data_IF_923707282376
#
_entry.id   IF_923707282376
#
_cell.length_a   1.000
_cell.length_b   1.000
_cell.length_c   1.000
_cell.angle_alpha   90.00
_cell.angle_beta   90.00
_cell.angle_gamma   90.00
#
_symmetry.space_group_name_H-M   'P 1'
#
loop_
_entity.id
_entity.type
_entity.pdbx_description
1 polymer ?
#
# COMPACT_ATOMS: atom_id res chain seq x y z
N UNK A 1 -51.67 -16.43 26.50
CA UNK A 1 -51.68 -16.17 28.04
C UNK A 1 -53.49 -15.91 28.32
N UNK A 2 -53.47 -16.33 29.39
CA UNK A 2 -54.99 -16.25 29.86
C UNK A 2 -54.85 -15.02 30.82
N UNK A 3 -53.84 -14.12 30.08
CA UNK A 3 -54.41 -12.31 31.08
C UNK A 3 -55.61 -11.65 31.67
N UNK A 4 -56.55 -12.11 30.36
CA UNK A 4 -57.92 -11.69 31.01
C UNK A 4 -58.45 -11.88 32.11
N UNK A 5 -58.06 -13.45 32.38
CA UNK A 5 -58.56 -13.96 33.89
C UNK A 5 -57.61 -13.34 35.11
N UNK A 6 -56.65 -12.01 34.74
CA UNK A 6 -56.19 -11.12 36.07
C UNK A 6 -57.16 -10.05 36.27
N UNK A 7 -57.84 -9.95 35.54
CA UNK A 7 -58.28 -8.34 35.96
C UNK A 7 -59.27 -8.56 37.18
N UNK A 8 -59.20 -8.07 38.06
CA UNK A 8 -60.17 -7.72 39.00
C UNK A 8 -61.48 -6.69 38.86
N UNK A 9 -60.90 -5.47 37.96
CA UNK A 9 -62.10 -4.59 37.72
C UNK A 9 -61.55 -3.85 36.62
N UNK A 10 -62.72 -3.52 35.67
CA UNK A 10 -62.55 -3.12 34.61
C UNK A 10 -62.51 -4.02 33.31
N UNK A 11 -61.83 -3.60 32.27
CA UNK A 11 -62.03 -3.97 30.65
C UNK A 11 -60.70 -4.07 30.20
N UNK A 12 -60.48 -5.24 29.42
CA UNK A 12 -59.43 -5.37 28.79
C UNK A 12 -59.22 -4.43 27.59
N UNK A 13 -57.65 -4.30 26.76
CA UNK A 13 -58.01 -3.30 25.46
C UNK A 13 -58.57 -3.52 24.54
N UNK A 14 -59.20 -2.88 24.08
CA UNK A 14 -59.69 -3.26 22.74
C UNK A 14 -58.91 -2.50 21.24
N UNK A 15 -59.01 -2.72 20.16
CA UNK A 15 -57.75 -2.36 19.02
C UNK A 15 -57.78 -1.03 18.96
N UNK A 16 -58.70 0.15 19.32
CA UNK A 16 -58.67 1.18 19.01
C UNK A 16 -58.31 2.43 20.63
N UNK A 17 -57.46 1.75 21.29
CA UNK A 17 -57.72 2.06 22.70
C UNK A 17 -55.95 2.48 22.49
N UNK A 18 -55.65 4.21 23.16
CA UNK A 18 -54.44 4.70 22.69
C UNK A 18 -53.85 4.68 23.99
N UNK A 19 -54.67 5.92 24.85
CA UNK A 19 -54.16 7.06 26.18
C UNK A 19 -54.79 5.98 27.29
N UNK A 20 -54.73 5.04 27.56
CA UNK A 20 -55.40 4.01 28.58
C UNK A 20 -54.57 3.39 29.32
N UNK A 21 -54.52 2.44 30.47
CA UNK A 21 -53.69 1.64 31.40
C UNK A 21 -54.52 0.92 31.99
N UNK A 22 -53.65 -0.48 32.18
CA UNK A 22 -54.40 -1.44 33.00
C UNK A 22 -52.91 -1.28 34.56
N UNK A 23 -53.39 -1.00 35.60
CA UNK A 23 -52.67 -1.37 36.53
C UNK A 23 -52.59 -2.40 37.69
N UNK A 24 -51.85 -2.26 38.45
CA UNK A 24 -51.87 -3.46 39.61
C UNK A 24 -52.84 -3.18 40.62
N UNK A 25 -52.86 -4.41 41.09
CA UNK A 25 -53.88 -3.93 42.83
C UNK A 25 -53.26 -2.76 43.67
N UNK A 26 -51.91 -3.09 43.69
CA UNK A 26 -50.67 -2.59 44.55
C UNK A 26 -50.85 -1.06 43.98
N UNK A 27 -50.53 -0.68 42.75
CA UNK A 27 -50.44 0.94 42.49
C UNK A 27 -51.96 1.20 42.50
N UNK A 28 -52.92 0.42 42.78
CA UNK A 28 -54.34 1.74 42.61
C UNK A 28 -54.38 1.69 44.00
N UNK A 29 -54.01 0.85 45.23
CA UNK A 29 -54.37 1.40 46.07
C UNK A 29 -53.11 2.40 46.39
N UNK A 30 -52.13 1.78 46.64
CA UNK A 30 -50.99 2.96 46.79
C UNK A 30 -50.92 4.45 46.40
N UNK A 31 -51.56 4.92 45.36
CA UNK A 31 -52.09 6.17 44.56
C UNK A 31 -53.56 6.40 44.90
N UNK A 32 -54.62 5.16 45.60
CA UNK A 32 -55.83 5.84 45.27
C UNK A 32 -56.54 6.00 43.96
N UNK A 33 -56.48 4.84 43.79
CA UNK A 33 -56.76 4.58 42.05
C UNK A 33 -58.09 4.14 41.70
N UNK A 34 -58.76 4.50 41.11
CA UNK A 34 -60.39 3.80 40.43
C UNK A 34 -60.22 3.81 38.91
N UNK A 35 -61.30 3.14 38.81
CA UNK A 35 -61.53 2.81 37.12
C UNK A 35 -62.13 4.64 36.88
N UNK A 36 -60.93 4.62 35.69
CA UNK A 36 -61.78 6.29 35.19
C UNK A 36 -60.42 7.20 35.41
N UNK A 37 -59.88 7.53 36.69
CA UNK A 37 -58.91 8.13 37.06
C UNK A 37 -57.83 8.14 35.75
N UNK A 38 -56.96 9.38 35.81
CA UNK A 38 -55.92 9.15 35.58
C UNK A 38 -54.32 9.02 35.66
N UNK A 39 -53.67 8.65 35.41
CA UNK A 39 -52.14 8.23 35.63
C UNK A 39 -51.13 9.14 34.99
N UNK A 40 -49.88 9.50 35.23
CA UNK A 40 -49.04 10.39 34.14
C UNK A 40 -47.92 8.98 34.21
N UNK A 41 -47.28 8.75 33.05
CA UNK A 41 -46.44 8.45 32.93
C UNK A 41 -45.62 8.81 31.72
N UNK A 42 -44.35 9.42 31.83
CA UNK A 42 -43.10 9.77 30.93
C UNK A 42 -44.46 10.99 30.50
N UNK A 43 -44.86 11.49 30.97
CA UNK A 43 -45.44 12.85 30.53
C UNK A 43 -46.61 12.67 29.45
N UNK A 44 -47.10 11.58 29.57
CA UNK A 44 -48.45 10.98 28.95
C UNK A 44 -49.19 10.80 30.10
N UNK A 45 -50.31 12.01 30.05
CA UNK A 45 -52.04 10.79 30.72
C UNK A 45 -52.37 10.04 30.41
N UNK A 46 -52.68 9.08 30.77
CA UNK A 46 -53.51 7.73 30.41
C UNK A 46 -54.54 7.75 31.49
N UNK A 47 -56.03 7.12 30.72
CA UNK A 47 -57.14 6.76 32.16
C UNK A 47 -56.68 5.32 32.47
N UNK A 48 -57.11 5.23 33.15
CA UNK A 48 -56.81 3.43 33.89
C UNK A 48 -58.45 3.32 33.54
N UNK A 49 -57.65 2.30 33.17
CA UNK A 49 -59.36 1.20 32.20
C UNK A 49 -59.83 0.14 32.97
N UNK A 50 -58.70 -0.49 33.56
CA UNK A 50 -58.93 -1.63 34.43
C UNK A 50 -57.79 -1.99 35.87
N UNK A 51 -57.78 -3.03 36.54
CA UNK A 51 -56.73 -3.31 37.93
C UNK A 51 -56.72 -4.52 38.04
N UNK A 52 -55.60 -5.02 37.53
CA UNK A 52 -55.49 -6.52 37.59
C UNK A 52 -54.89 -6.88 38.64
N UNK A 53 -55.11 -7.99 39.41
CA UNK A 53 -54.32 -8.80 40.47
C UNK A 53 -52.99 -9.13 40.42
N UNK A 54 -52.00 -8.55 41.06
CA UNK A 54 -50.68 -8.71 40.38
C UNK A 54 -49.99 -10.33 41.24
N UNK A 55 -50.62 -10.81 42.51
CA UNK A 55 -50.27 -12.42 42.29
C UNK A 55 -51.07 -13.37 41.87
N UNK A 56 -51.38 -13.05 40.79
CA UNK A 56 -52.23 -13.88 39.62
C UNK A 56 -51.39 -13.33 38.20
N UNK A 57 -51.15 -12.13 38.40
CA UNK A 57 -50.29 -12.24 37.00
C UNK A 57 -48.40 -12.71 37.69
N UNK A 58 -48.03 -12.39 37.97
CA UNK A 58 -46.99 -13.33 38.83
C UNK A 58 -46.68 -14.81 38.68
N UNK A 59 -48.49 -15.31 38.64
CA UNK A 59 -48.48 -16.70 38.56
C UNK A 59 -48.12 -17.39 37.12
N UNK A 60 -48.81 -16.45 35.92
CA UNK A 60 -48.81 -16.29 34.77
C UNK A 60 -47.32 -16.58 34.12
N UNK A 61 -46.69 -17.90 33.73
CA UNK A 61 -45.06 -18.23 33.24
C UNK A 61 -45.71 -17.54 31.45
N UNK A 62 -44.44 -17.33 31.13
CA UNK A 62 -44.71 -16.97 29.75
C UNK A 62 -43.87 -18.37 28.62
N UNK A 63 -43.98 -18.57 27.52
CA UNK A 63 -43.27 -19.59 27.22
C UNK A 63 -42.26 -20.41 27.13
N UNK A 64 -41.19 -19.48 27.46
CA UNK A 64 -40.00 -20.12 27.99
C UNK A 64 -39.49 -20.38 29.72
N UNK A 65 -41.13 -20.28 30.17
CA UNK A 65 -41.63 -20.67 31.47
C UNK A 65 -40.59 -19.92 32.62
N UNK A 66 -40.48 -18.52 32.19
CA UNK A 66 -40.37 -17.58 32.91
C UNK A 66 -41.65 -16.88 33.20
N UNK A 67 -41.22 -15.67 34.54
CA UNK A 67 -42.54 -14.66 34.49
C UNK A 67 -43.00 -13.68 33.72
N UNK A 68 -43.94 -13.37 33.12
CA UNK A 68 -44.29 -12.53 31.98
C UNK A 68 -43.56 -11.40 32.38
N UNK A 69 -43.34 -10.63 33.65
CA UNK A 69 -43.49 -9.07 33.60
C UNK A 69 -41.89 -8.92 33.09
N UNK A 70 -41.45 -7.55 32.98
CA UNK A 70 -40.45 -7.12 32.06
C UNK A 70 -38.80 -7.21 33.22
N UNK A 71 -37.88 -7.77 32.88
CA UNK A 71 -36.60 -7.68 34.09
C UNK A 71 -36.37 -6.46 34.50
N UNK A 72 -36.02 -6.68 35.75
CA UNK A 72 -35.35 -5.65 36.57
C UNK A 72 -34.24 -5.32 36.40
N UNK A 73 -33.89 -4.05 35.71
CA UNK A 73 -32.77 -3.75 35.23
C UNK A 73 -31.56 -2.96 36.52
N UNK A 74 -32.33 -2.50 37.82
CA UNK A 74 -31.94 -2.36 38.50
C UNK A 74 -30.68 -3.21 39.72
N UNK A 75 -30.92 -4.60 39.52
CA UNK A 75 -29.66 -5.38 40.00
C UNK A 75 -29.48 -6.24 38.73
N UNK A 76 -27.83 -5.18 38.47
CA UNK A 76 -26.79 -5.67 37.29
C UNK A 76 -26.28 -7.37 37.36
N UNK A 77 -26.51 -8.23 36.65
CA UNK A 77 -26.15 -9.48 36.42
C UNK A 77 -27.12 -10.45 36.94
N UNK A 78 -27.85 -10.12 37.07
CA UNK A 78 -29.31 -10.72 37.97
C UNK A 78 -30.64 -10.48 36.63
N UNK A 79 -31.02 -11.66 36.06
CA UNK A 79 -32.02 -11.62 34.96
C UNK A 79 -33.08 -11.70 36.06
N UNK A 80 -33.33 -11.19 37.34
CA UNK A 80 -34.46 -10.85 38.28
C UNK A 80 -35.50 -10.09 37.17
N UNK A 81 -36.80 -10.65 37.32
CA UNK A 81 -38.28 -9.93 36.42
C UNK A 81 -38.68 -8.76 37.77
N UNK A 82 -39.29 -8.05 37.07
CA UNK A 82 -40.29 -6.80 38.12
C UNK A 82 -41.28 -7.87 38.57
N UNK A 83 -41.73 -7.64 39.93
CA UNK A 83 -43.25 -8.00 40.48
C UNK A 83 -44.17 -7.12 39.73
N UNK A 84 -44.90 -7.81 39.32
CA UNK A 84 -46.09 -7.60 38.62
C UNK A 84 -46.59 -6.86 39.15
N UNK A 85 -46.74 -6.10 40.64
CA UNK A 85 -46.89 -5.44 41.91
C UNK A 85 -46.60 -3.94 40.97
N UNK A 86 -45.65 -3.76 40.94
CA UNK A 86 -45.09 -2.69 40.13
C UNK A 86 -44.89 -2.37 38.57
N UNK A 87 -46.12 -3.06 37.82
CA UNK A 87 -46.21 -3.12 36.70
C UNK A 87 -47.19 -2.62 36.19
N UNK A 88 -47.21 -1.78 34.89
CA UNK A 88 -48.41 -1.08 34.13
C UNK A 88 -48.61 -1.71 33.27
N UNK A 89 -49.79 -2.17 32.57
CA UNK A 89 -49.77 -2.53 31.21
C UNK A 89 -50.47 -1.13 30.15
N UNK A 90 -50.06 -1.39 28.93
CA UNK A 90 -50.24 -0.14 28.11
C UNK A 90 -50.75 -0.97 26.99
N UNK A 91 -51.57 -0.47 26.08
CA UNK A 91 -51.86 -0.69 24.46
C UNK A 91 -50.61 -0.72 23.74
N UNK A 92 -50.46 -1.76 22.80
CA UNK A 92 -49.43 -1.88 21.52
C UNK A 92 -49.42 -0.33 20.59
N UNK A 93 -50.44 0.26 20.39
CA UNK A 93 -50.57 1.09 19.92
C UNK A 93 -49.55 1.91 20.61
N UNK A 94 -50.12 2.55 21.39
CA UNK A 94 -48.89 3.29 22.84
C UNK A 94 -47.89 2.87 22.84
N UNK A 95 -47.63 1.62 23.11
CA UNK A 95 -46.00 1.41 23.02
C UNK A 95 -44.94 1.70 21.98
N UNK A 96 -45.99 1.71 20.73
CA UNK A 96 -45.30 1.30 19.58
C UNK A 96 -44.49 2.79 19.24
N UNK A 97 -45.20 4.12 19.79
CA UNK A 97 -44.65 5.77 19.57
C UNK A 97 -43.83 5.62 20.64
N UNK A 98 -43.84 5.05 21.40
CA UNK A 98 -42.66 5.30 22.21
C UNK A 98 -41.16 4.37 22.27
N UNK A 99 -41.50 3.28 21.24
CA UNK A 99 -40.44 2.51 20.63
C UNK A 99 -39.82 2.97 19.36
N UNK A 100 -40.80 4.01 18.63
CA UNK A 100 -40.42 4.52 17.12
C UNK A 100 -39.52 5.82 17.66
N UNK A 101 -40.15 6.44 18.44
CA UNK A 101 -39.26 7.78 18.40
C UNK A 101 -38.11 8.20 19.23
N UNK A 102 -36.92 7.15 19.37
CA UNK A 102 -36.14 7.78 20.28
C UNK A 102 -34.61 6.43 19.56
N UNK A 103 -33.91 7.64 19.23
CA UNK A 103 -32.69 7.21 18.46
C UNK A 103 -31.58 6.05 19.61
N UNK A 104 -30.36 5.92 18.75
CA UNK A 104 -29.66 4.96 19.79
C UNK A 104 -29.24 5.65 20.93
N UNK A 105 -29.02 4.73 22.10
CA UNK A 105 -28.83 5.34 23.41
C UNK A 105 -27.46 6.15 23.68
N UNK A 106 -27.43 7.07 24.43
CA UNK A 106 -25.76 7.29 24.68
C UNK A 106 -25.42 7.45 25.83
N UNK A 107 -26.33 6.93 26.71
CA UNK A 107 -25.43 7.01 28.28
C UNK A 107 -26.01 5.80 28.94
N UNK A 108 -25.88 5.40 29.76
CA UNK A 108 -26.43 4.66 30.46
C UNK A 108 -27.34 4.67 31.74
N UNK A 109 -27.49 5.66 31.60
CA UNK A 109 -28.66 6.11 32.74
C UNK A 109 -30.42 6.27 31.77
N UNK A 110 -30.11 6.42 29.91
CA UNK A 110 -31.12 6.29 29.01
C UNK A 110 -31.53 4.69 28.82
N UNK A 111 -30.16 3.93 29.06
CA UNK A 111 -30.40 2.86 28.91
C UNK A 111 -31.38 1.85 29.89
N UNK A 112 -31.15 2.46 31.59
CA UNK A 112 -31.86 1.87 32.70
C UNK A 112 -33.21 2.08 32.28
N UNK A 113 -33.53 3.61 32.22
CA UNK A 113 -34.67 4.43 32.11
C UNK A 113 -35.48 4.39 30.82
N UNK A 114 -35.29 4.13 29.55
CA UNK A 114 -35.87 4.07 28.04
C UNK A 114 -37.35 3.47 28.48
N UNK A 115 -38.28 3.37 28.02
CA UNK A 115 -38.80 2.27 27.30
C UNK A 115 -38.14 1.56 26.38
N UNK A 116 -38.10 0.33 26.44
CA UNK A 116 -37.91 -0.09 25.27
C UNK A 116 -38.39 -1.91 25.47
N UNK A 117 -38.57 -2.37 24.55
CA UNK A 117 -39.22 -3.84 23.99
C UNK A 117 -38.23 -4.67 24.36
N UNK A 118 -38.57 -4.85 25.69
CA UNK A 118 -37.64 -6.26 26.22
C UNK A 118 -38.02 -7.85 25.89
N UNK A 119 -39.13 -7.75 25.57
CA UNK A 119 -39.50 -9.50 25.22
C UNK A 119 -40.49 -9.04 24.27
N UNK A 120 -40.73 -10.11 23.16
CA UNK A 120 -41.67 -10.06 22.25
C UNK A 120 -41.83 -11.53 22.13
N UNK A 121 -42.81 -11.98 22.28
CA UNK A 121 -43.49 -13.53 22.19
C UNK A 121 -44.37 -13.31 21.37
N UNK A 122 -44.44 -13.61 20.54
CA UNK A 122 -46.10 -14.34 19.86
C UNK A 122 -45.79 -14.99 18.54
N UNK A 123 -47.49 -15.60 18.09
CA UNK A 123 -47.06 -16.84 17.37
C UNK A 123 -48.19 -16.14 15.97
N UNK A 124 -47.03 -16.19 14.93
CA UNK A 124 -47.98 -15.85 13.60
C UNK A 124 -49.34 -16.54 13.57
N UNK A 125 -50.12 -16.26 12.63
CA UNK A 125 -51.00 -16.85 11.85
C UNK A 125 -50.71 -17.63 10.89
N UNK A 126 -51.20 -18.43 10.17
CA UNK A 126 -50.56 -19.49 9.50
C UNK A 126 -49.97 -18.87 7.70
N UNK A 127 -50.93 -17.59 7.54
CA UNK A 127 -50.77 -17.14 6.40
C UNK A 127 -49.93 -15.77 6.39
N UNK A 128 -48.83 -15.78 7.05
CA UNK A 128 -48.69 -14.41 7.40
C UNK A 128 -46.96 -14.92 7.28
N UNK A 129 -46.11 -14.05 6.18
CA UNK A 129 -44.93 -14.42 5.58
C UNK A 129 -43.35 -14.40 7.08
N UNK A 130 -43.47 -15.38 7.18
CA UNK A 130 -42.78 -15.66 8.22
C UNK A 130 -41.25 -14.33 8.15
N UNK A 131 -40.64 -15.08 7.16
CA UNK A 131 -39.50 -14.30 6.61
C UNK A 131 -39.73 -12.59 7.19
N UNK A 132 -40.59 -12.34 6.20
CA UNK A 132 -40.74 -10.85 5.76
C UNK A 132 -41.15 -10.40 7.22
N UNK A 133 -41.87 -11.10 7.88
CA UNK A 133 -42.27 -10.49 9.39
C UNK A 133 -40.98 -10.40 10.64
N UNK A 134 -40.01 -11.46 10.39
CA UNK A 134 -39.06 -11.25 11.22
C UNK A 134 -38.35 -10.28 10.97
N UNK A 135 -38.27 -10.12 9.79
CA UNK A 135 -37.14 -8.90 9.11
C UNK A 135 -37.52 -7.78 9.69
N UNK A 136 -38.87 -7.38 9.62
CA UNK A 136 -39.73 -6.27 9.79
C UNK A 136 -39.37 -6.12 11.47
N UNK A 137 -39.23 -6.96 12.41
CA UNK A 137 -39.71 -6.83 13.76
C UNK A 137 -38.23 -6.92 14.37
N UNK A 138 -37.22 -7.14 13.42
CA UNK A 138 -36.03 -7.23 13.47
C UNK A 138 -35.35 -5.88 13.34
N UNK A 139 -36.08 -4.93 12.41
CA UNK A 139 -35.65 -3.76 12.13
C UNK A 139 -36.19 -3.04 12.55
N UNK A 140 -37.86 -2.83 13.55
CA UNK A 140 -38.10 -1.93 14.36
C UNK A 140 -37.73 -2.24 15.69
N UNK A 141 -37.47 -3.51 16.12
CA UNK A 141 -37.28 -3.59 17.52
C UNK A 141 -35.56 -3.20 17.95
N UNK A 142 -34.85 -2.69 17.01
CA UNK A 142 -33.58 -3.07 16.40
C UNK A 142 -32.36 -4.26 18.11
N UNK A 143 -33.08 -5.21 17.88
CA UNK A 143 -33.13 -6.02 19.09
C UNK A 143 -32.85 -7.05 18.29
N UNK A 144 -32.21 -8.30 19.08
CA UNK A 144 -31.67 -10.10 18.66
C UNK A 144 -33.16 -10.69 19.35
N UNK A 145 -33.57 -10.95 17.60
CA UNK A 145 -34.60 -12.07 17.90
C UNK A 145 -34.47 -13.51 18.01
N UNK A 146 -34.49 -13.89 18.79
CA UNK A 146 -34.56 -15.64 18.66
C UNK A 146 -36.08 -15.83 18.03
N UNK A 147 -35.76 -17.01 17.14
CA UNK A 147 -36.25 -17.19 16.00
C UNK A 147 -36.72 -18.85 15.89
N UNK A 148 -37.90 -19.13 15.94
CA UNK A 148 -38.26 -20.89 15.88
C UNK A 148 -39.68 -21.30 14.74
N UNK A 149 -38.51 -21.69 13.67
CA UNK A 149 -39.88 -21.98 12.82
C UNK A 149 -40.14 -23.87 12.83
N UNK A 150 -40.31 -23.74 14.34
CA UNK A 150 -41.06 -25.59 14.23
C UNK A 150 -39.87 -26.60 14.18
N UNK A 151 -38.78 -26.66 13.74
CA UNK A 151 -37.55 -27.31 12.91
C UNK A 151 -36.38 -26.83 13.42
N UNK A 152 -36.03 -25.85 13.48
CA UNK A 152 -34.74 -25.20 14.15
C UNK A 152 -34.77 -23.81 14.58
N UNK A 153 -33.94 -23.81 15.62
CA UNK A 153 -33.82 -22.17 16.34
C UNK A 153 -32.70 -21.52 15.60
N UNK A 154 -32.88 -20.02 15.19
CA UNK A 154 -32.03 -19.52 15.10
C UNK A 154 -32.39 -17.94 15.61
N UNK A 155 -31.17 -17.41 15.14
CA UNK A 155 -30.48 -15.88 16.15
C UNK A 155 -30.81 -14.96 14.49
N UNK A 156 -31.95 -13.51 14.87
CA UNK A 156 -31.89 -12.81 13.69
C UNK A 156 -31.26 -11.41 15.07
N UNK A 157 -29.91 -10.77 14.57
CA UNK A 157 -30.05 -9.77 14.61
C UNK A 157 -29.97 -8.64 13.57
N UNK A 158 -29.99 -7.02 13.90
CA UNK A 158 -29.67 -5.91 13.31
C UNK A 158 -28.16 -5.67 13.71
N UNK A 159 -27.50 -5.40 12.25
CA UNK A 159 -26.07 -5.06 13.20
C UNK A 159 -25.50 -3.76 12.30
N UNK A 160 -25.53 -3.01 12.63
CA UNK A 160 -25.04 -1.79 11.42
C UNK A 160 -23.80 -2.07 10.66
N UNK A 161 -23.87 -1.54 9.53
CA UNK A 161 -22.92 -2.17 8.31
C UNK A 161 -22.76 -1.14 7.72
N UNK A 162 -21.38 -0.56 6.66
CA UNK A 162 -21.05 0.28 5.85
C UNK A 162 -21.15 -0.80 4.63
N UNK A 163 -22.29 -0.27 3.33
CA UNK A 163 -22.91 -0.64 2.42
C UNK A 163 -21.67 0.11 1.18
N UNK A 164 -20.64 -0.15 0.58
CA UNK A 164 -19.55 0.77 -0.24
C UNK A 164 -20.51 0.45 -1.53
N UNK A 165 -21.45 1.31 -2.23
CA UNK A 165 -21.60 0.95 -3.68
C UNK A 165 -20.53 1.57 -4.76
N UNK A 166 -20.33 0.70 -5.76
CA UNK A 166 -19.41 1.18 -6.97
C UNK A 166 -17.96 0.92 -6.72
N UNK A 167 -17.27 0.18 -5.91
CA UNK A 167 -16.42 0.11 -5.05
C UNK A 167 -15.31 -0.57 -5.94
N UNK A 168 -15.46 -1.14 -6.61
CA UNK A 168 -14.94 -2.01 -7.16
C UNK A 168 -14.59 -1.08 -8.81
N UNK A 169 -15.36 -0.38 -9.33
CA UNK A 169 -15.10 1.27 -10.63
C UNK A 169 -14.31 2.02 -9.46
N UNK A 170 -14.02 2.33 -8.54
CA UNK A 170 -14.09 3.32 -7.89
C UNK A 170 -11.87 2.81 -7.73
N UNK A 171 -11.99 1.08 -7.24
CA UNK A 171 -10.58 0.92 -6.89
C UNK A 171 -10.00 0.81 -8.15
N UNK A 172 -10.78 0.55 -9.49
CA UNK A 172 -9.47 0.94 -10.68
C UNK A 172 -9.61 2.22 -11.37
N UNK A 173 -10.79 3.07 -10.80
CA UNK A 173 -9.54 4.49 -11.10
C UNK A 173 -8.32 5.02 -9.94
N UNK A 174 -8.73 4.55 -9.18
CA UNK A 174 -7.69 4.55 -7.84
C UNK A 174 -6.41 4.45 -7.73
N UNK A 175 -6.81 3.17 -8.65
CA UNK A 175 -4.96 2.46 -9.31
C UNK A 175 -4.89 3.07 -10.48
N UNK A 176 -4.97 3.60 -11.30
CA UNK A 176 -4.88 4.38 -12.61
C UNK A 176 -4.34 5.61 -12.08
N UNK A 177 -4.39 6.51 -11.34
CA UNK A 177 -4.08 7.82 -10.68
C UNK A 177 -2.85 7.43 -9.93
N UNK A 178 -2.56 6.47 -9.08
CA UNK A 178 -1.27 5.95 -7.98
C UNK A 178 -0.82 5.72 -9.82
N UNK A 179 -0.64 4.83 -10.83
CA UNK A 179 0.32 5.02 -11.65
C UNK A 179 0.56 5.93 -12.44
N UNK A 180 -0.41 7.09 -12.87
CA UNK A 180 -0.32 8.48 -13.34
C UNK A 180 0.49 8.86 -12.60
N UNK A 181 0.09 9.28 -10.97
CA UNK A 181 0.82 10.00 -10.00
C UNK A 181 2.63 9.12 -9.81
N UNK A 182 3.11 8.15 -9.78
CA UNK A 182 3.55 7.41 -10.05
C UNK A 182 5.25 8.05 -11.29
N UNK A 183 4.24 7.96 -12.40
CA UNK A 183 5.37 8.48 -14.01
C UNK A 183 5.67 10.59 -13.60
N UNK A 184 4.71 10.56 -13.12
CA UNK A 184 5.08 12.00 -13.17
C UNK A 184 5.80 12.31 -11.99
N UNK A 185 5.75 11.77 -11.02
CA UNK A 185 6.71 12.03 -9.77
C UNK A 185 7.56 11.47 -10.12
N UNK A 186 8.26 10.18 -11.22
CA UNK A 186 9.75 9.85 -11.87
C UNK A 186 10.37 10.87 -12.78
N UNK A 187 9.28 11.48 -13.63
CA UNK A 187 9.70 12.75 -14.28
C UNK A 187 10.35 13.68 -13.77
N UNK A 188 9.45 14.32 -12.61
CA UNK A 188 10.08 14.92 -11.62
C UNK A 188 11.24 15.40 -11.05
N UNK A 189 11.33 14.23 -10.87
CA UNK A 189 13.05 13.77 -9.80
C UNK A 189 14.03 13.81 -11.27
N UNK A 190 13.56 13.26 -12.20
CA UNK A 190 14.61 13.21 -13.69
C UNK A 190 15.17 14.38 -14.03
N UNK A 191 14.20 15.33 -14.09
CA UNK A 191 13.58 16.93 -14.20
C UNK A 191 14.77 17.65 -12.86
N UNK A 192 15.04 17.23 -11.68
CA UNK A 192 15.44 18.00 -10.48
C UNK A 192 16.77 16.94 -10.49
N UNK A 193 17.26 16.29 -11.08
CA UNK A 193 18.80 15.76 -10.80
C UNK A 193 20.22 16.15 -10.51
N UNK A 194 19.86 17.77 -11.31
CA UNK A 194 21.33 18.36 -11.31
C UNK A 194 21.20 19.05 -9.61
N UNK A 195 19.90 19.55 -8.95
CA UNK A 195 19.66 20.40 -8.15
C UNK A 195 19.59 19.37 -6.94
N UNK A 196 19.44 18.03 -7.03
CA UNK A 196 19.69 16.94 -6.21
C UNK A 196 21.31 16.90 -5.75
N UNK A 197 22.00 16.69 -7.30
CA UNK A 197 24.02 16.40 -7.40
C UNK A 197 24.07 18.15 -6.88
N UNK A 198 23.91 19.25 -6.45
CA UNK A 198 24.24 20.20 -5.99
C UNK A 198 23.87 20.36 -4.43
N UNK A 199 22.96 19.68 -4.02
CA UNK A 199 22.05 19.26 -2.24
C UNK A 199 23.59 18.35 -1.70
N UNK A 200 23.43 17.50 -2.71
CA UNK A 200 24.59 16.30 -2.62
C UNK A 200 25.92 16.78 -1.91
N UNK A 201 25.89 17.90 -2.87
CA UNK A 201 27.61 18.39 -2.59
C UNK A 201 28.08 19.24 -1.67
N UNK A 202 26.77 19.97 -1.70
CA UNK A 202 27.03 20.89 0.40
C UNK A 202 26.61 19.68 1.35
N UNK A 203 26.58 18.72 1.18
CA UNK A 203 26.81 17.35 2.15
C UNK A 203 25.72 16.65 2.69
N UNK A 204 24.46 17.18 2.02
CA UNK A 204 23.14 16.94 2.47
C UNK A 204 23.17 14.96 1.99
N UNK A 205 22.79 14.26 3.25
CA UNK A 205 22.43 12.35 3.34
C UNK A 205 21.52 12.37 2.45
N UNK A 206 21.35 10.96 1.23
CA UNK A 206 20.31 10.53 1.24
C UNK A 206 19.36 10.43 1.61
N UNK A 207 18.90 10.41 2.64
CA UNK A 207 17.74 10.29 3.21
C UNK A 207 17.32 11.43 3.95
N UNK A 208 17.67 12.75 3.88
CA UNK A 208 17.43 14.14 4.04
C UNK A 208 17.11 14.25 2.55
N UNK A 209 17.89 13.88 1.32
CA UNK A 209 17.07 14.61 0.15
C UNK A 209 15.35 13.56 -0.20
N UNK A 210 15.61 12.55 -0.22
CA UNK A 210 14.51 11.81 -0.16
C UNK A 210 13.15 11.80 0.82
N UNK A 211 13.67 12.32 2.51
CA UNK A 211 12.84 13.01 3.17
C UNK A 211 11.76 14.28 2.82
N UNK A 212 13.05 15.12 1.80
CA UNK A 212 12.48 16.19 1.42
C UNK A 212 11.17 15.97 0.50
N UNK A 213 11.25 15.45 -0.48
CA UNK A 213 10.39 14.49 -1.50
C UNK A 213 9.42 14.31 -0.96
N UNK A 214 9.21 13.31 0.45
CA UNK A 214 8.42 12.82 0.53
C UNK A 214 7.36 13.97 1.60
N UNK A 215 8.09 14.69 1.96
CA UNK A 215 7.41 16.00 2.79
C UNK A 215 7.05 16.86 1.62
N UNK A 216 7.12 17.18 0.16
CA UNK A 216 6.70 17.43 -1.01
C UNK A 216 4.72 16.73 -1.19
N UNK A 217 5.44 15.79 -1.13
CA UNK A 217 4.08 14.55 -1.27
C UNK A 217 3.09 14.53 -0.52
N UNK A 218 3.65 14.64 0.84
CA UNK A 218 2.80 14.73 2.14
C UNK A 218 1.87 15.93 1.58
N UNK A 219 2.45 17.37 1.78
CA UNK A 219 1.94 18.77 1.41
C UNK A 219 1.12 18.64 0.28
N UNK A 220 1.45 17.83 -1.01
CA UNK A 220 0.41 17.58 -2.15
C UNK A 220 -0.87 16.93 -1.61
N UNK A 221 -0.46 15.74 -0.72
CA UNK A 221 -2.35 14.89 -0.86
C UNK A 221 -2.77 15.48 0.43
N UNK A 222 -1.97 16.65 1.09
CA UNK A 222 -3.10 17.44 1.96
C UNK A 222 -3.88 18.05 1.39
N UNK A 223 -2.91 19.81 0.62
CA UNK A 223 -3.99 20.25 -0.41
C UNK A 223 -4.62 19.50 -1.38
N UNK A 224 -4.86 18.78 -1.81
CA UNK A 224 -5.23 18.12 -3.07
C UNK A 224 -6.62 17.42 -2.72
N UNK A 225 -6.50 16.35 -1.56
CA UNK A 225 -7.59 16.16 -0.52
C UNK A 225 -8.36 17.16 0.21
N UNK A 226 -8.35 18.19 0.44
CA UNK A 226 -8.93 19.23 0.68
C UNK A 226 -9.81 19.85 -0.45
N UNK A 227 -8.94 20.38 -1.28
CA UNK A 227 -9.73 20.67 -2.77
C UNK A 227 -10.64 19.37 -3.44
N UNK A 228 -9.82 18.36 -3.39
CA UNK A 228 -10.70 17.67 -4.41
C UNK A 228 -12.34 17.22 -3.20
N UNK A 229 -12.27 17.24 -1.63
CA UNK A 229 -13.67 17.48 -1.00
C UNK A 229 -14.08 18.74 -0.63
N UNK A 230 -13.83 19.71 -1.29
CA UNK A 230 -14.80 20.99 -1.01
C UNK A 230 -15.39 20.58 -2.54
N UNK A 231 -14.59 20.67 -3.59
CA UNK A 231 -14.99 20.44 -5.32
C UNK A 231 -16.23 18.68 -5.34
N UNK A 232 -16.07 17.58 -4.89
CA UNK A 232 -17.13 16.98 -4.56
C UNK A 232 -18.28 17.33 -3.80
N UNK A 233 -18.28 18.51 -2.82
CA UNK A 233 -19.33 18.79 -2.08
C UNK A 233 -20.44 19.87 -3.35
N UNK A 234 -19.18 20.67 -4.11
CA UNK A 234 -20.41 22.02 -4.86
C UNK A 234 -20.77 20.95 -6.02
N UNK A 235 -20.08 19.83 -6.58
CA UNK A 235 -20.51 18.72 -7.54
C UNK A 235 -22.03 18.16 -6.94
N UNK A 236 -22.14 17.66 -5.77
CA UNK A 236 -23.45 16.94 -4.63
C UNK A 236 -24.13 18.45 -5.13
N UNK A 237 -23.67 19.16 -4.40
CA UNK A 237 -24.86 20.83 -4.47
C UNK A 237 -25.24 20.97 -5.40
N UNK A 238 -24.33 21.08 -6.57
CA UNK A 238 -24.96 21.67 -8.28
C UNK A 238 -25.81 20.30 -8.87
N UNK A 239 -25.50 18.99 -8.25
CA UNK A 239 -26.69 18.14 -9.08
C UNK A 239 -27.91 18.02 -8.28
N UNK A 240 -28.08 18.26 -6.73
CA UNK A 240 -28.99 18.14 -6.20
C UNK A 240 -30.33 19.60 -6.66
N UNK A 241 -29.13 20.90 -7.16
CA UNK A 241 -29.76 21.81 -7.72
C UNK A 241 -30.50 22.02 -8.81
N UNK A 242 -29.56 21.04 -9.83
CA UNK A 242 -30.47 20.91 -11.06
C UNK A 242 -31.72 19.63 -10.76
N UNK A 243 -32.03 18.79 -9.54
CA UNK A 243 -33.14 17.89 -9.80
C UNK A 243 -32.45 16.71 -10.66
N UNK A 244 -31.11 16.72 -10.72
CA UNK A 244 -31.10 15.19 -11.56
C UNK A 244 -30.80 14.34 -10.92
N UNK A 245 -32.03 13.05 -10.71
CA UNK A 245 -31.49 11.94 -9.74
C UNK A 245 -30.18 11.15 -9.59
N UNK A 246 -30.32 11.40 -8.48
CA UNK A 246 -28.72 10.52 -8.46
C UNK A 246 -28.76 9.08 -7.84
N UNK A 247 -29.50 8.45 -8.62
CA UNK A 247 -29.37 6.85 -8.80
C UNK A 247 -29.06 6.11 -7.51
N UNK A 248 -29.58 6.60 -6.45
CA UNK A 248 -29.43 6.16 -4.93
C UNK A 248 -27.46 6.67 -4.40
N UNK A 249 -26.80 7.32 -5.21
CA UNK A 249 -26.34 7.97 -4.71
C UNK A 249 -26.08 9.13 -3.19
N UNK A 250 -26.44 8.16 -1.95
CA UNK A 250 -26.37 9.52 -1.14
C UNK A 250 -25.12 9.88 -0.42
N UNK A 251 -25.17 11.58 -0.41
CA UNK A 251 -24.02 11.51 0.33
C UNK A 251 -23.58 11.53 1.70
N UNK A 252 -22.67 10.66 2.27
CA UNK A 252 -22.34 10.58 3.00
C UNK A 252 -20.98 11.95 3.84
N UNK A 253 -21.80 13.00 5.05
CA UNK A 253 -21.19 13.42 5.59
C UNK A 253 -20.47 13.33 6.64
N UNK A 254 -20.70 12.00 7.29
CA UNK A 254 -20.11 11.43 8.36
C UNK A 254 -18.46 11.81 8.70
N UNK A 255 -17.69 12.40 9.53
CA UNK A 255 -16.61 12.53 10.21
C UNK A 255 -15.78 11.24 9.44
N UNK A 256 -16.67 10.19 10.33
CA UNK A 256 -16.01 8.49 9.77
C UNK A 256 -15.65 8.26 8.21
N UNK A 257 -16.98 9.04 7.44
CA UNK A 257 -16.58 7.97 6.07
C UNK A 257 -15.62 9.35 5.63
N UNK A 258 -15.44 10.51 5.88
CA UNK A 258 -15.05 11.54 5.56
C UNK A 258 -13.12 11.30 5.85
N UNK A 259 -13.15 10.76 6.71
CA UNK A 259 -11.66 10.51 7.57
C UNK A 259 -11.09 9.12 6.90
N UNK A 260 -12.15 7.85 6.85
CA UNK A 260 -11.80 6.88 5.36
C UNK A 260 -10.93 7.23 4.02
N UNK A 261 -11.67 7.96 3.38
CA UNK A 261 -11.71 8.33 1.80
C UNK A 261 -10.21 9.65 1.93
N UNK A 262 -10.10 10.49 3.12
CA UNK A 262 -8.47 10.94 2.87
C UNK A 262 -7.53 10.29 3.44
N UNK A 263 -7.72 9.27 4.09
CA UNK A 263 -6.88 8.05 4.45
C UNK A 263 -6.41 7.33 3.27
N UNK A 264 -7.36 6.79 2.64
CA UNK A 264 -6.81 6.23 1.51
C UNK A 264 -6.06 6.67 0.02
N UNK A 265 -6.83 8.29 0.08
CA UNK A 265 -6.08 9.31 -0.97
C UNK A 265 -4.76 9.60 -0.52
N UNK A 266 -4.39 9.35 1.12
CA UNK A 266 -2.78 9.97 1.98
C UNK A 266 -2.22 9.00 1.21
N UNK A 267 -2.55 7.37 1.56
CA UNK A 267 -1.87 6.53 1.57
C UNK A 267 -1.56 6.00 0.13
N UNK A 268 -2.50 6.29 -0.70
CA UNK A 268 -2.26 6.04 -2.00
C UNK A 268 -1.10 6.81 -2.80
N UNK A 269 -1.22 8.10 -2.45
CA UNK A 269 -0.21 9.33 -2.64
C UNK A 269 1.17 8.60 -2.06
N UNK A 270 0.84 8.85 -0.70
CA UNK A 270 2.17 8.52 -0.36
C UNK A 270 2.92 7.07 -0.20
N UNK A 271 2.16 5.52 -0.79
CA UNK A 271 2.83 4.65 -1.88
C UNK A 271 3.75 4.91 -2.85
N UNK A 272 2.68 5.93 -4.05
CA UNK A 272 3.42 6.25 -4.87
C UNK A 272 4.89 6.82 -5.01
N UNK A 273 5.07 7.44 -3.60
CA UNK A 273 6.60 8.66 -3.49
C UNK A 273 7.34 7.94 -3.09
N UNK A 274 7.30 6.56 -2.51
CA UNK A 274 8.52 5.90 -1.61
C UNK A 274 9.42 5.22 -2.47
N UNK A 275 9.01 4.41 -3.92
CA UNK A 275 10.26 4.10 -4.58
C UNK A 275 10.69 4.90 -5.44
N UNK A 276 10.43 6.03 -6.30
CA UNK A 276 11.11 7.38 -6.56
C UNK A 276 12.12 8.07 -5.74
N UNK A 277 11.11 8.09 -4.58
CA UNK A 277 12.58 8.94 -3.06
C UNK A 277 13.43 7.86 -2.98
N UNK A 278 12.98 6.36 -2.80
CA UNK A 278 14.29 6.01 -2.47
C UNK A 278 15.19 5.84 -3.80
N UNK A 279 14.58 6.16 -4.92
CA UNK A 279 15.77 5.35 -6.45
C UNK A 279 16.59 7.20 -6.25
N UNK A 280 16.28 8.44 -5.82
CA UNK A 280 16.29 9.68 -5.98
C UNK A 280 17.82 9.19 -4.72
N UNK A 281 17.42 8.97 -3.74
CA UNK A 281 18.55 8.84 -2.63
C UNK A 281 19.37 8.01 -3.30
N UNK A 282 19.76 6.97 -4.43
CA UNK A 282 20.87 6.37 -4.59
C UNK A 282 21.11 7.29 -6.05
N UNK A 283 20.82 8.12 -6.45
CA UNK A 283 21.65 9.04 -7.49
C UNK A 283 22.23 9.83 -6.84
N UNK A 284 22.50 10.33 -5.45
CA UNK A 284 23.37 11.34 -4.54
C UNK A 284 24.53 10.58 -4.44
N UNK A 285 24.58 9.54 -4.57
CA UNK A 285 26.01 8.83 -4.68
C UNK A 285 26.77 8.66 -5.61
N UNK A 286 27.62 9.96 -6.03
CA UNK A 286 28.56 9.88 -7.17
C UNK A 286 29.91 9.28 -7.07
N UNK A 287 29.98 8.40 -5.97
CA UNK A 287 30.81 7.52 -5.68
C UNK A 287 30.66 5.80 -6.33
N UNK A 288 29.38 6.03 -6.93
CA UNK A 288 29.10 4.79 -7.65
C UNK A 288 29.55 4.86 -9.11
N UNK A 289 30.05 5.77 -9.64
CA UNK A 289 30.68 5.47 -11.06
C UNK A 289 32.50 5.00 -10.76
N UNK A 290 32.23 4.05 -9.83
CA UNK A 290 33.65 3.54 -9.14
C UNK A 290 34.39 2.50 -10.77
N UNK A 291 33.13 2.26 -11.29
CA UNK A 291 33.70 1.91 -12.60
C UNK A 291 33.88 2.49 -14.08
N UNK A 292 34.87 2.24 -14.47
CA UNK A 292 35.98 3.44 -15.90
C UNK A 292 34.62 2.86 -16.71
N UNK A 293 34.37 3.35 -17.57
CA UNK A 293 33.69 3.03 -19.12
C UNK A 293 34.25 3.69 -20.36
N UNK A 294 34.33 3.06 -21.18
CA UNK A 294 34.84 3.07 -22.58
C UNK A 294 34.33 4.23 -23.24
N UNK A 295 35.22 5.30 -23.46
CA UNK A 295 34.85 6.26 -24.05
C UNK A 295 34.22 6.51 -25.20
N UNK A 296 34.61 5.27 -26.30
CA UNK A 296 34.34 5.29 -27.40
C UNK A 296 33.49 4.42 -27.62
N UNK A 297 32.85 4.61 -28.83
CA UNK A 297 32.16 3.16 -29.69
C UNK A 297 32.27 3.26 -31.27
N UNK A 298 32.48 1.71 -31.24
CA UNK A 298 33.04 1.21 -32.48
C UNK A 298 32.59 1.74 -33.74
N UNK A 299 33.24 1.86 -34.54
CA UNK A 299 32.58 2.59 -36.10
C UNK A 299 33.20 1.05 -36.91
N UNK A 300 31.44 0.60 -37.40
CA UNK A 300 31.41 -0.85 -37.84
C UNK A 300 32.53 -1.77 -37.11
N UNK A 301 33.21 -2.49 -38.20
CA UNK A 301 34.21 -3.78 -37.17
C UNK A 301 35.25 -3.12 -36.27
N UNK A 302 35.59 -1.94 -36.26
CA UNK A 302 36.85 -1.49 -36.01
C UNK A 302 36.19 -0.69 -34.16
N UNK A 303 37.39 -0.55 -33.24
CA UNK A 303 36.90 -0.36 -32.34
C UNK A 303 38.38 0.64 -31.41
N UNK A 304 38.43 1.26 -32.03
CA UNK A 304 39.78 2.34 -31.21
C UNK A 304 39.43 2.89 -29.53
N UNK A 305 40.63 2.55 -28.85
CA UNK A 305 40.30 2.59 -27.60
C UNK A 305 41.24 3.36 -26.98
N UNK A 306 41.35 4.75 -27.07
CA UNK A 306 42.61 5.13 -26.23
C UNK A 306 43.20 4.89 -24.66
N UNK A 307 43.77 4.05 -24.02
CA UNK A 307 44.25 4.15 -23.05
C UNK A 307 44.67 5.18 -22.03
N UNK A 308 44.15 5.29 -20.82
CA UNK A 308 44.98 6.52 -19.92
C UNK A 308 45.96 5.88 -19.41
N UNK A 309 47.18 5.76 -20.09
CA UNK A 309 48.45 5.57 -19.79
C UNK A 309 49.75 6.42 -20.54
N UNK A 310 50.14 7.61 -19.91
CA UNK A 310 51.33 8.44 -20.40
C UNK A 310 52.06 7.54 -19.58
N UNK A 311 53.86 7.40 -21.01
CA UNK A 311 55.09 7.34 -19.66
C UNK A 311 55.87 8.49 -20.42
N UNK A 312 56.67 8.97 -19.72
CA UNK A 312 57.79 9.76 -19.99
C UNK A 312 58.85 9.74 -21.40
N UNK A 313 59.20 8.00 -20.82
CA UNK A 313 61.12 7.70 -21.77
C UNK A 313 60.22 6.54 -22.54
N UNK A 314 60.52 6.13 -23.48
CA UNK A 314 60.95 6.10 -24.97
C UNK A 314 61.17 4.22 -24.21
N UNK A 315 62.44 4.20 -23.19
CA UNK A 315 62.44 2.76 -22.44
C UNK A 315 61.41 2.25 -21.78
N UNK A 316 61.03 2.97 -21.02
CA UNK A 316 60.09 2.52 -20.05
C UNK A 316 58.68 2.33 -21.22
N UNK A 317 58.51 2.64 -22.16
CA UNK A 317 57.35 2.46 -22.90
C UNK A 317 57.45 1.34 -23.47
N UNK A 318 58.51 1.02 -24.29
CA UNK A 318 58.99 -0.50 -24.67
C UNK A 318 58.97 -1.52 -23.79
N UNK A 319 59.66 -1.21 -22.30
CA UNK A 319 59.40 -2.29 -21.42
C UNK A 319 58.43 -2.51 -21.09
N UNK A 320 56.86 -1.44 -20.94
CA UNK A 320 55.47 -1.88 -20.70
C UNK A 320 54.57 -2.85 -21.69
N UNK A 321 55.22 -2.39 -23.03
CA UNK A 321 54.49 -3.34 -23.89
C UNK A 321 55.54 -4.77 -24.46
N UNK A 322 57.05 -4.93 -23.37
CA UNK A 322 57.24 -6.76 -22.94
C UNK A 322 56.56 -6.81 -22.01
N UNK A 323 56.02 -6.15 -21.03
CA UNK A 323 55.20 -6.36 -19.62
C UNK A 323 54.19 -7.34 -20.33
N UNK A 324 53.17 -6.19 -20.89
CA UNK A 324 51.93 -6.85 -21.70
C UNK A 324 52.43 -8.27 -22.86
N UNK A 325 53.23 -8.10 -23.16
CA UNK A 325 53.69 -9.56 -23.97
C UNK A 325 53.12 -10.35 -23.23
N UNK A 326 54.48 -10.62 -22.01
CA UNK A 326 54.19 -11.44 -20.86
C UNK A 326 53.03 -12.28 -20.41
N UNK A 327 52.36 -11.21 -20.31
CA UNK A 327 50.70 -11.10 -19.88
C UNK A 327 50.11 -11.97 -21.34
N UNK A 328 49.89 -11.55 -22.43
CA UNK A 328 49.22 -12.15 -23.49
C UNK A 328 50.23 -13.32 -23.61
N UNK A 329 50.72 -13.83 -23.40
CA UNK A 329 51.63 -15.23 -23.75
C UNK A 329 51.09 -15.98 -22.37
N UNK A 330 50.49 -15.67 -21.03
CA UNK A 330 50.22 -16.26 -20.53
C UNK A 330 48.59 -17.03 -20.49
N UNK A 331 47.99 -16.17 -21.51
CA UNK A 331 46.57 -15.64 -21.61
C UNK A 331 46.82 -16.25 -23.27
N UNK A 332 47.25 -17.33 -23.51
CA UNK A 332 47.26 -18.87 -24.34
C UNK A 332 46.50 -20.20 -24.00
N UNK A 333 46.51 -20.61 -23.22
CA UNK A 333 46.18 -21.60 -22.35
C UNK A 333 45.01 -21.40 -23.17
N UNK A 334 44.37 -22.95 -23.28
CA UNK A 334 42.75 -23.21 -24.25
C UNK A 334 41.68 -22.82 -23.24
N UNK A 335 40.30 -22.11 -23.43
CA UNK A 335 39.24 -21.57 -22.71
C UNK A 335 39.18 -21.58 -21.51
N UNK A 336 40.08 -20.86 -20.95
CA UNK A 336 40.52 -20.75 -19.57
C UNK A 336 40.20 -19.00 -19.81
N UNK A 337 39.02 -18.31 -18.89
CA UNK A 337 38.55 -17.09 -18.69
C UNK A 337 38.21 -16.87 -19.58
N UNK A 338 37.66 -14.94 -20.13
CA UNK A 338 36.60 -14.61 -20.47
C UNK A 338 37.42 -14.23 -22.24
N UNK A 339 38.91 -14.68 -22.84
CA UNK A 339 39.30 -14.59 -23.80
C UNK A 339 40.84 -15.48 -23.52
N UNK A 340 40.79 -16.09 -24.88
CA UNK A 340 41.83 -16.73 -25.28
C UNK A 340 42.69 -15.68 -26.11
N UNK A 341 44.33 -15.83 -26.57
CA UNK A 341 45.19 -15.39 -27.19
C UNK A 341 45.79 -16.68 -27.83
N UNK A 342 45.59 -16.55 -29.46
CA UNK A 342 45.57 -17.24 -30.34
C UNK A 342 46.67 -17.44 -30.50
N UNK A 343 47.63 -16.45 -31.15
CA UNK A 343 48.80 -15.55 -31.32
C UNK A 343 49.11 -13.99 -31.27
N UNK A 344 50.30 -13.75 -31.04
CA UNK A 344 50.53 -12.77 -30.97
C UNK A 344 52.03 -12.34 -31.17
N UNK A 345 51.91 -11.12 -31.67
CA UNK A 345 52.99 -10.72 -32.07
C UNK A 345 54.03 -9.12 -31.98
N UNK A 346 55.26 -8.82 -31.20
CA UNK A 346 55.55 -7.53 -30.94
C UNK A 346 56.27 -7.18 -31.93
N UNK A 347 56.10 -6.42 -32.49
CA UNK A 347 57.25 -5.86 -33.72
C UNK A 347 57.47 -3.95 -33.58
N UNK A 348 58.35 -3.41 -34.06
CA UNK A 348 58.92 -1.93 -34.30
C UNK A 348 57.52 -1.16 -34.85
N UNK A 349 56.99 -0.16 -34.53
CA UNK A 349 56.42 0.43 -35.40
C UNK A 349 56.74 1.26 -36.75
N UNK A 350 55.96 1.59 -37.94
CA UNK A 350 56.14 2.29 -38.71
C UNK A 350 55.71 3.93 -38.35
N UNK A 351 56.19 4.49 -38.46
CA UNK A 351 55.85 6.27 -39.36
C UNK A 351 55.88 6.73 -37.49
N UNK A 352 54.69 7.26 -36.94
CA UNK A 352 54.77 7.94 -35.68
C UNK A 352 54.69 7.27 -34.80
N UNK A 353 54.56 5.50 -34.87
CA UNK A 353 54.11 4.45 -33.51
C UNK A 353 55.74 4.22 -33.58
N UNK A 354 56.06 3.87 -32.27
CA UNK A 354 57.22 3.25 -31.69
C UNK A 354 57.16 1.89 -31.98
N UNK A 355 56.24 1.28 -31.16
CA UNK A 355 56.12 0.10 -31.53
C UNK A 355 54.43 -0.59 -31.69
N UNK A 356 54.27 -2.25 -31.51
CA UNK A 356 53.08 -2.15 -31.68
C UNK A 356 52.97 -3.87 -31.30
N UNK A 357 52.01 -4.40 -30.60
CA UNK A 357 51.63 -5.49 -30.05
C UNK A 357 50.62 -6.09 -31.53
N UNK A 358 50.26 -6.76 -32.12
CA UNK A 358 49.28 -7.69 -32.89
C UNK A 358 49.04 -8.85 -32.20
N UNK A 359 48.01 -9.22 -31.38
CA UNK A 359 47.35 -10.36 -30.92
C UNK A 359 45.84 -10.86 -32.10
N UNK A 360 45.97 -12.15 -32.23
CA UNK A 360 44.55 -12.77 -32.59
C UNK A 360 43.77 -13.16 -31.27
N UNK A 361 42.74 -12.88 -30.91
CA UNK A 361 42.41 -13.65 -29.68
C UNK A 361 40.97 -13.83 -30.16
N UNK A 362 40.39 -15.09 -29.31
CA UNK A 362 39.17 -16.24 -29.48
C UNK A 362 38.35 -15.25 -28.21
N UNK A 363 37.44 -14.92 -28.03
CA UNK A 363 36.54 -13.94 -26.76
C UNK A 363 35.65 -15.12 -26.75
N UNK A 364 35.27 -15.32 -25.13
CA UNK A 364 33.98 -15.57 -24.77
C UNK A 364 32.78 -14.94 -25.16
N UNK A 365 31.45 -15.54 -25.16
CA UNK A 365 30.65 -17.41 -25.14
C UNK A 365 31.79 -18.16 -26.43
N UNK A 366 32.13 -19.05 -26.30
CA UNK A 366 33.14 -19.73 -26.97
C UNK A 366 32.20 -20.35 -28.37
N UNK A 367 31.00 -20.66 -28.06
CA UNK A 367 30.30 -20.88 -29.10
C UNK A 367 29.65 -19.82 -30.20
N UNK A 368 29.66 -18.54 -29.53
CA UNK A 368 29.80 -17.42 -30.92
C UNK A 368 31.00 -17.43 -31.84
N UNK A 369 32.18 -18.05 -31.68
CA UNK A 369 33.10 -18.25 -32.33
C UNK A 369 33.56 -16.72 -32.58
N UNK A 370 33.41 -15.66 -32.06
CA UNK A 370 34.50 -14.52 -31.74
C UNK A 370 35.44 -14.18 -31.86
N UNK A 371 36.30 -14.31 -33.37
CA UNK A 371 37.62 -14.03 -33.08
C UNK A 371 37.78 -12.15 -33.49
N UNK A 372 38.48 -11.90 -33.23
CA UNK A 372 38.96 -10.76 -33.63
C UNK A 372 41.12 -10.40 -33.60
N UNK A 373 41.45 -9.40 -34.26
CA UNK A 373 42.41 -8.79 -34.13
C UNK A 373 42.78 -7.76 -33.42
N UNK A 374 43.68 -7.84 -31.98
CA UNK A 374 43.44 -6.48 -30.88
C UNK A 374 45.44 -6.45 -31.20
N UNK A 375 45.03 -4.89 -31.43
CA UNK A 375 46.26 -3.88 -31.79
C UNK A 375 46.93 -3.01 -30.43
N UNK A 376 47.61 -3.12 -30.12
CA UNK A 376 48.16 -2.38 -28.70
C UNK A 376 49.17 -1.35 -29.55
N UNK A 377 48.91 -0.39 -29.87
CA UNK A 377 49.91 0.87 -30.61
C UNK A 377 50.76 1.50 -29.46
N UNK A 378 51.70 2.04 -29.35
CA UNK A 378 52.45 2.85 -28.61
C UNK A 378 52.84 3.76 -29.49
N UNK A 379 52.50 5.22 -29.96
CA UNK A 379 52.60 6.38 -30.05
C UNK A 379 52.99 7.77 -29.46
N UNK A 380 53.70 8.36 -30.13
CA UNK A 380 54.67 9.85 -29.69
C UNK A 380 53.87 10.72 -29.52
N UNK A 381 53.18 11.53 -28.35
CA UNK A 381 52.11 12.78 -28.55
C UNK A 381 52.80 13.55 -27.28
N UNK A 382 53.23 15.25 -27.54
CA UNK A 382 53.30 16.16 -27.01
C UNK A 382 54.25 15.69 -26.00
N UNK A 383 55.18 15.08 -26.15
CA UNK A 383 56.95 15.12 -25.42
C UNK A 383 56.73 13.66 -24.44
N UNK A 384 55.21 12.95 -24.61
CA UNK A 384 55.25 11.60 -23.83
C UNK A 384 54.75 10.17 -24.60
N UNK A 385 54.96 9.02 -24.54
CA UNK A 385 54.35 7.96 -24.96
C UNK A 385 52.92 7.61 -24.56
N UNK A 386 52.25 7.48 -25.58
CA UNK A 386 50.99 6.95 -25.36
C UNK A 386 50.11 5.70 -26.34
N UNK A 387 49.38 5.31 -25.46
CA UNK A 387 48.72 4.18 -25.75
C UNK A 387 47.61 3.68 -26.80
N UNK A 388 47.02 3.20 -27.69
CA UNK A 388 45.55 3.16 -28.19
C UNK A 388 45.44 1.52 -28.45
N UNK A 389 44.37 1.40 -27.65
CA UNK A 389 44.08 -0.69 -28.54
C UNK A 389 43.30 -0.09 -29.25
N UNK A 390 43.62 -0.61 -30.23
CA UNK A 390 42.41 -0.71 -31.48
C UNK A 390 41.59 -2.42 -31.74
N UNK A 391 40.91 -2.89 -31.67
CA UNK A 391 40.53 -3.90 -31.79
C UNK A 391 39.44 -4.51 -33.49
N UNK A 392 39.89 -4.68 -33.75
CA UNK A 392 39.20 -5.97 -35.21
C UNK A 392 38.48 -6.95 -35.29
N UNK A 393 37.25 -6.94 -35.47
CA UNK A 393 36.27 -8.11 -35.24
C UNK A 393 36.48 -8.98 -36.53
N UNK A 394 36.97 -10.26 -36.98
CA UNK A 394 37.04 -11.35 -37.61
C UNK A 394 35.80 -11.54 -38.24
N UNK A 395 35.46 -12.54 -37.01
CA UNK A 395 34.22 -13.25 -36.82
C UNK A 395 33.33 -12.79 -35.53
N UNK A 396 32.31 -13.77 -35.70
CA UNK A 396 30.58 -13.94 -34.41
C UNK A 396 30.04 -12.40 -34.63
N UNK A 397 29.07 -12.67 -33.68
CA UNK A 397 28.17 -11.53 -34.06
C UNK A 397 28.58 -10.45 -33.82
N UNK A 398 27.99 -9.06 -34.11
CA UNK A 398 28.41 -7.60 -33.48
C UNK A 398 28.14 -7.47 -32.01
N UNK A 399 26.79 -7.71 -31.91
CA UNK A 399 26.63 -6.89 -30.39
C UNK A 399 27.14 -8.17 -29.50
N UNK A 400 27.54 -9.56 -29.56
CA UNK A 400 27.97 -10.19 -28.70
C UNK A 400 29.81 -9.46 -28.85
N UNK A 401 30.09 -9.29 -29.17
CA UNK A 401 31.52 -8.94 -29.25
C UNK A 401 31.81 -7.61 -29.02
N UNK A 402 30.91 -6.37 -28.84
CA UNK A 402 30.95 -5.55 -27.85
C UNK A 402 30.77 -5.76 -26.73
N UNK A 403 29.85 -6.82 -26.20
CA UNK A 403 30.19 -7.11 -24.80
C UNK A 403 31.06 -7.58 -24.58
N UNK A 404 31.72 -8.87 -24.69
CA UNK A 404 32.92 -9.89 -24.65
C UNK A 404 33.81 -8.79 -24.36
N UNK A 405 34.36 -7.43 -25.50
CA UNK A 405 35.60 -6.87 -25.58
C UNK A 405 35.58 -5.77 -24.00
N UNK A 406 34.48 -5.80 -23.53
CA UNK A 406 34.35 -4.91 -21.97
C UNK A 406 35.34 -5.68 -21.06
N UNK A 407 35.22 -7.21 -20.86
CA UNK A 407 36.63 -8.03 -20.34
C UNK A 407 37.59 -7.79 -20.50
N UNK A 408 37.93 -7.83 -22.07
CA UNK A 408 39.45 -7.49 -22.59
C UNK A 408 40.35 -6.57 -22.00
N UNK A 409 39.38 -5.23 -22.53
CA UNK A 409 39.67 -4.09 -22.12
C UNK A 409 39.89 -3.87 -20.38
N UNK A 410 38.87 -4.35 -19.96
CA UNK A 410 39.10 -4.39 -18.04
C UNK A 410 40.62 -4.91 -17.63
N UNK A 411 40.59 -6.46 -18.32
CA UNK A 411 41.91 -6.93 -17.71
C UNK A 411 43.09 -6.24 -18.77
N UNK A 412 43.40 -5.75 -19.58
CA UNK A 412 44.38 -4.64 -20.56
C UNK A 412 44.53 -3.36 -19.28
N UNK A 413 43.47 -2.59 -18.53
CA UNK A 413 43.44 -1.81 -18.03
C UNK A 413 43.90 -2.33 -16.34
N UNK A 414 43.65 -3.22 -15.83
CA UNK A 414 44.18 -3.83 -14.84
C UNK A 414 46.17 -3.73 -14.88
N UNK A 415 45.82 -4.77 -16.45
CA UNK A 415 47.53 -4.40 -16.44
C UNK A 415 48.23 -2.98 -16.09
N UNK A 416 47.59 -2.23 -16.59
CA UNK A 416 48.15 -0.64 -16.59
C UNK A 416 48.40 0.06 -15.05
N UNK A 417 47.18 -0.84 -13.97
CA UNK A 417 47.26 -0.16 -13.18
C UNK A 417 48.54 -0.61 -11.88
N UNK A 418 48.76 -2.40 -12.50
CA UNK A 418 49.46 -3.16 -11.95
C UNK A 418 51.17 -3.02 -12.56
N UNK A 419 51.53 -2.31 -13.44
CA UNK A 419 52.53 -1.71 -14.14
C UNK A 419 53.09 -0.52 -13.09
N UNK A 420 52.59 0.33 -12.94
CA UNK A 420 52.01 1.18 -12.03
C UNK A 420 52.96 1.19 -10.31
N UNK A 421 52.06 -0.11 -9.76
CA UNK A 421 52.35 -0.31 -9.02
C UNK A 421 53.48 -1.91 -8.48
N UNK A 422 53.93 -1.75 -9.66
CA UNK A 422 55.26 -3.22 -9.53
C UNK A 422 56.17 -1.95 -8.59
N UNK A 423 57.04 -3.20 -7.99
CA UNK A 423 58.10 -2.75 -7.20
C UNK A 423 59.73 -2.57 -8.32
N UNK A 424 60.23 -1.50 -7.40
CA UNK A 424 61.52 -1.01 -8.83
C UNK A 424 62.19 -2.43 -9.03
N UNK A 425 62.68 -3.24 -8.32
CA UNK A 425 63.07 -4.24 -8.85
C UNK A 425 62.75 -5.51 -9.93
N UNK A 426 61.15 -5.67 -10.07
CA UNK A 426 60.72 -5.91 -10.93
C UNK A 426 60.41 -5.05 -12.11
N UNK A 427 60.44 -3.89 -12.02
CA UNK A 427 60.22 -2.82 -13.07
C UNK A 427 61.67 -2.89 -13.53
N UNK A 428 62.83 -3.24 -13.18
CA UNK A 428 63.95 -2.95 -13.57
C UNK A 428 64.66 -3.79 -14.68
N UNK A 429 63.93 -5.11 -14.84
CA UNK A 429 63.76 -6.55 -14.95
C UNK A 429 63.19 -6.17 -16.37
N UNK A 430 61.83 -5.57 -16.50
CA UNK A 430 61.59 -5.09 -17.63
C UNK A 430 62.08 -4.02 -18.58
N UNK A 431 62.64 -2.76 -17.81
CA UNK A 431 63.42 -2.12 -18.35
C UNK A 431 64.74 -2.58 -18.70
N UNK A 432 65.24 -3.39 -18.51
CA UNK A 432 66.47 -4.28 -19.12
C UNK A 432 66.36 -4.77 -20.44
N UNK A 433 65.15 -5.34 -20.40
CA UNK A 433 64.20 -6.48 -21.80
C UNK A 433 63.82 -5.45 -22.49
N UNK A 434 63.37 -4.35 -22.41
CA UNK A 434 62.86 -2.76 -23.09
C UNK A 434 64.10 -2.55 -24.20
N UNK A 435 65.64 -2.30 -23.13
CA UNK A 435 66.94 -1.99 -23.66
C UNK A 435 67.33 -3.31 -24.53
N UNK A 436 67.16 -4.27 -24.61
CA UNK A 436 67.61 -5.12 -25.40
C UNK A 436 66.88 -5.60 -26.86
N UNK A 437 65.41 -4.53 -26.72
CA UNK A 437 63.90 -4.70 -27.67
C UNK A 437 64.67 -3.54 -28.34
N UNK A 438 64.95 -2.40 -27.81
CA UNK A 438 65.52 -1.15 -28.87
C UNK A 438 66.81 -1.47 -29.47
N UNK A 439 68.18 -1.97 -28.83
CA UNK A 439 68.68 -2.02 -29.82
C UNK A 439 68.59 -3.71 -30.78
N UNK A 440 67.80 -4.23 -30.68
CA UNK A 440 67.38 -5.52 -31.62
C UNK A 440 66.83 -4.68 -32.66
N UNK A 441 66.05 -3.50 -32.53
CA UNK A 441 65.36 -2.91 -33.51
C UNK A 441 65.91 -1.37 -34.31
N UNK A 442 67.28 -1.06 -33.87
CA UNK A 442 67.93 -0.48 -34.35
C UNK A 442 67.01 0.88 -33.81
N UNK A 443 66.41 1.18 -32.56
CA UNK A 443 65.28 2.50 -32.34
C UNK A 443 66.32 3.28 -31.37
#
# INVERSE_FOLDING_TARGET
TKMNETLIAGEWFDPWDYRVCIVSDYIAKSLDLNRGDTVDLLGVRLVVKGIFDSKLLNAIHDIDRTQLTPIDLRVPGVQERALAAYVILIPYSLAKDFILSQGFASSLEEIATRPGIRSIAFIPKKDVGFSELVEEIALVTQGTLWVCDGREVYVVSVTPGVRLLGSAEVAVVVVLAVLVLFTTILNSIAERVKEIGILSSLGLSPSHIAQLYIFEMVIYSVLGGVLAYIVSLGLVAGLALLNIPTMGLYANYTASGTLLVFGIMFFSILSTALYPAYKASKLVTPSLERKWKISTKPRGDVWNIPLPLRLASKLEAVAFLEYIREYLDYRRVERVGTYQVLKYELRPGKDNTLAEIIAECQLAPWDYGIRQFVYLKCFKLEGGYNFELVLKRLTGPYSSWIISNKSLVGDIRLQILMWRSLRDNEKERYLRKGRSLLERWRL
#
